data_IF_690697254247
#
_entry.id   IF_690697254247
#
_cell.length_a   1.000
_cell.length_b   1.000
_cell.length_c   1.000
_cell.angle_alpha   90.00
_cell.angle_beta   90.00
_cell.angle_gamma   90.00
#
_symmetry.space_group_name_H-M   'P 1'
#
loop_
_entity.id
_entity.type
_entity.pdbx_description
1 polymer ?
#
# COMPACT_ATOMS: atom_id res chain seq x y z
N UNK A 1 15.20 -25.53 -21.27
CA UNK A 1 15.53 -24.27 -20.72
C UNK A 1 14.11 -23.07 -20.52
N UNK A 2 13.47 -23.29 -19.01
CA UNK A 2 12.60 -22.84 -18.79
C UNK A 2 12.46 -21.78 -18.69
N UNK A 3 12.17 -20.09 -19.20
CA UNK A 3 12.93 -18.53 -19.32
C UNK A 3 11.62 -18.27 -17.84
N UNK A 4 12.61 -17.86 -17.09
CA UNK A 4 11.89 -17.29 -15.96
C UNK A 4 10.96 -16.08 -15.89
N UNK A 5 10.49 -16.14 -16.58
CA UNK A 5 10.51 -14.16 -17.42
C UNK A 5 8.98 -13.77 -17.25
N UNK A 6 8.26 -14.95 -16.24
CA UNK A 6 6.58 -14.21 -16.28
C UNK A 6 5.90 -13.63 -14.55
N UNK A 7 7.22 -12.86 -14.48
CA UNK A 7 6.65 -11.72 -12.95
C UNK A 7 6.65 -10.35 -13.83
N UNK A 8 5.44 -9.73 -13.65
CA UNK A 8 5.19 -8.40 -14.27
C UNK A 8 4.41 -7.60 -12.89
N UNK A 9 5.31 -6.27 -12.25
CA UNK A 9 4.59 -5.43 -11.60
C UNK A 9 4.63 -4.22 -11.43
N UNK A 10 3.62 -3.21 -11.70
CA UNK A 10 3.68 -1.94 -11.75
C UNK A 10 2.63 -1.06 -10.49
N UNK A 11 3.31 -0.49 -9.91
CA UNK A 11 3.08 0.69 -9.12
C UNK A 11 2.95 1.84 -10.00
N UNK A 12 1.69 2.45 -9.11
CA UNK A 12 1.50 4.02 -9.06
C UNK A 12 1.44 4.85 -8.02
N UNK A 13 1.90 5.63 -8.03
CA UNK A 13 1.97 6.38 -6.25
C UNK A 13 1.88 8.01 -6.58
N UNK A 14 0.93 8.26 -5.86
CA UNK A 14 0.68 9.58 -6.11
C UNK A 14 1.13 10.43 -4.09
N UNK A 15 1.66 11.75 -4.11
CA UNK A 15 1.51 11.82 -2.85
C UNK A 15 1.20 13.55 -2.81
N UNK A 16 0.46 14.02 -1.98
CA UNK A 16 0.09 15.19 -1.63
C UNK A 16 0.00 15.69 -0.39
N UNK A 17 1.26 17.05 -0.44
CA UNK A 17 1.23 17.60 0.47
C UNK A 17 0.33 18.75 0.77
N UNK A 18 -0.19 19.07 1.96
CA UNK A 18 -1.43 20.17 2.60
C UNK A 18 -0.82 21.12 2.57
N UNK A 19 0.69 21.62 2.67
CA UNK A 19 0.98 22.59 3.08
C UNK A 19 -0.14 24.04 2.16
N UNK A 20 0.45 23.49 0.98
CA UNK A 20 -0.38 24.43 0.02
C UNK A 20 -2.00 25.27 0.13
N UNK A 21 -2.69 24.52 1.11
CA UNK A 21 -4.37 24.31 1.36
C UNK A 21 -3.94 24.78 3.06
N UNK A 22 -3.19 24.92 3.52
CA UNK A 22 -3.40 25.64 5.04
C UNK A 22 -3.12 24.56 6.06
N UNK A 23 -3.01 22.90 5.78
CA UNK A 23 -2.09 22.11 6.55
C UNK A 23 -1.28 21.80 6.88
N UNK A 24 -0.39 22.23 7.42
CA UNK A 24 0.96 22.08 7.55
C UNK A 24 1.25 20.85 8.45
N UNK A 25 2.37 19.73 7.62
CA UNK A 25 2.56 18.48 8.49
C UNK A 25 1.90 17.48 8.48
N UNK A 26 0.97 18.13 7.08
CA UNK A 26 -0.28 16.58 6.98
C UNK A 26 0.13 16.14 5.17
N UNK A 27 0.45 15.45 4.82
CA UNK A 27 0.64 14.33 3.52
C UNK A 27 0.08 13.52 3.52
N UNK A 28 -0.95 13.14 2.35
CA UNK A 28 -1.95 11.77 1.87
C UNK A 28 -1.16 11.40 0.56
N UNK A 29 -0.73 10.12 0.72
CA UNK A 29 -0.31 9.50 -0.55
C UNK A 29 -1.38 7.99 -0.76
N UNK A 30 -1.51 8.10 -2.02
CA UNK A 30 -2.15 6.97 -2.43
C UNK A 30 -1.27 6.01 -3.20
N UNK A 31 -1.00 5.10 -2.85
CA UNK A 31 -0.76 3.73 -3.60
C UNK A 31 -1.34 2.86 -4.54
N UNK A 32 -1.26 2.35 -6.08
CA UNK A 32 -2.27 1.53 -6.69
C UNK A 32 -0.85 0.53 -7.10
N UNK A 33 -0.66 -0.59 -7.34
CA UNK A 33 -0.22 -1.73 -7.44
C UNK A 33 -0.83 -2.74 -8.82
N UNK A 34 -0.36 -3.61 -9.38
CA UNK A 34 -0.81 -5.00 -10.08
C UNK A 34 0.75 -5.87 -10.09
N UNK A 35 -0.02 -7.04 -9.48
CA UNK A 35 1.05 -8.07 -9.62
C UNK A 35 1.09 -9.25 -10.36
N UNK A 36 1.33 -9.80 -11.25
CA UNK A 36 1.20 -10.86 -12.16
C UNK A 36 2.09 -11.80 -12.20
N UNK A 37 1.91 -13.07 -11.65
CA UNK A 37 3.01 -14.01 -12.18
C UNK A 37 2.30 -15.22 -12.80
N UNK A 38 2.95 -15.60 -13.88
CA UNK A 38 2.32 -16.84 -14.52
C UNK A 38 2.77 -18.28 -13.90
N UNK A 39 4.10 -18.66 -13.48
CA UNK A 39 4.37 -19.70 -12.98
C UNK A 39 3.32 -19.99 -11.69
N UNK A 40 2.95 -19.22 -11.15
CA UNK A 40 2.04 -19.66 -9.84
C UNK A 40 0.54 -19.00 -10.31
N UNK A 41 0.45 -18.44 -11.29
CA UNK A 41 -0.93 -17.95 -11.73
C UNK A 41 -1.66 -17.03 -11.18
N UNK A 42 -0.71 -15.81 -9.99
CA UNK A 42 -1.31 -15.04 -9.18
C UNK A 42 -1.70 -13.79 -10.34
N UNK A 43 -2.68 -13.16 -9.71
CA UNK A 43 -3.00 -11.87 -9.97
C UNK A 43 -3.41 -11.07 -8.80
N UNK A 44 -2.51 -10.06 -8.32
CA UNK A 44 -3.13 -9.60 -7.30
C UNK A 44 -3.13 -8.09 -7.42
N UNK A 45 -3.49 -7.07 -7.27
CA UNK A 45 -3.91 -5.75 -6.79
C UNK A 45 -4.34 -5.23 -5.64
N UNK A 46 -3.16 -4.40 -5.40
CA UNK A 46 -3.27 -3.41 -4.46
C UNK A 46 -3.71 -2.12 -4.15
N UNK A 47 -4.36 -1.25 -3.10
CA UNK A 47 -4.56 0.10 -2.80
C UNK A 47 -4.24 0.07 -1.46
N UNK A 48 -3.23 1.36 -1.71
CA UNK A 48 -3.22 1.41 -0.39
C UNK A 48 -2.89 3.31 -0.20
N UNK A 49 -3.75 3.78 0.71
CA UNK A 49 -3.90 5.37 1.12
C UNK A 49 -3.37 5.45 3.17
N UNK A 50 -2.89 6.40 2.88
CA UNK A 50 -1.49 6.84 3.39
C UNK A 50 -1.93 8.25 4.49
N UNK A 51 -2.36 8.43 5.18
CA UNK A 51 -2.15 9.99 5.87
C UNK A 51 -1.02 9.87 6.61
N UNK A 52 -0.58 10.94 7.22
CA UNK A 52 0.90 11.02 7.96
C UNK A 52 0.73 12.56 8.40
N UNK A 53 0.90 12.98 9.75
CA UNK A 53 0.83 14.04 10.46
C UNK A 53 1.99 14.36 11.36
N UNK A 54 2.75 15.41 11.18
CA UNK A 54 3.80 15.65 11.77
C UNK A 54 2.84 16.73 12.91
N UNK A 55 2.68 16.72 14.28
CA UNK A 55 1.97 17.47 14.80
C UNK A 55 3.40 18.85 15.55
N UNK A 56 4.50 18.11 16.18
CA UNK A 56 5.56 19.21 15.96
C UNK A 56 6.71 18.06 15.68
N UNK A 57 8.04 18.50 16.03
CA UNK A 57 9.37 17.69 15.89
C UNK A 57 9.70 16.69 16.64
N UNK A 58 8.72 16.43 17.97
CA UNK A 58 8.83 15.29 19.13
C UNK A 58 7.77 14.53 19.03
N UNK A 59 6.60 14.54 18.20
CA UNK A 59 4.80 14.41 17.98
C UNK A 59 4.64 14.23 16.94
N UNK A 60 4.42 12.90 16.18
CA UNK A 60 3.89 12.77 15.35
C UNK A 60 2.79 11.53 15.10
N UNK A 61 1.97 11.31 14.07
CA UNK A 61 1.43 9.82 13.69
C UNK A 61 0.93 9.53 12.24
N UNK A 62 0.38 8.41 11.72
CA UNK A 62 0.00 8.05 10.63
C UNK A 62 -0.49 7.07 10.35
N UNK A 63 -1.95 7.08 9.90
CA UNK A 63 -3.00 5.95 9.45
C UNK A 63 -2.98 5.15 8.09
N UNK A 64 -3.09 4.48 7.81
CA UNK A 64 -3.10 3.37 6.79
C UNK A 64 -4.13 2.83 6.40
N UNK A 65 -4.60 2.84 5.20
CA UNK A 65 -5.65 1.29 4.82
C UNK A 65 -5.12 0.64 3.47
N UNK A 66 -5.00 -0.33 3.27
CA UNK A 66 -4.71 -1.10 2.05
C UNK A 66 -5.61 -2.26 2.15
N UNK A 67 -6.31 -2.03 1.07
CA UNK A 67 -7.20 -3.46 0.41
C UNK A 67 -5.92 -4.46 -0.92
N UNK A 68 -5.79 -5.50 -0.68
CA UNK A 68 -5.18 -6.72 -1.01
C UNK A 68 -6.20 -7.35 -1.87
N UNK A 69 -6.12 -7.72 -3.52
CA UNK A 69 -7.41 -8.58 -3.62
C UNK A 69 -6.56 -9.37 -5.00
N UNK A 70 -6.79 -10.46 -4.72
CA UNK A 70 -6.19 -11.77 -5.65
C UNK A 70 -7.39 -11.92 -6.51
N UNK A 71 -7.61 -11.49 -7.78
CA UNK A 71 -8.00 -11.27 -9.17
C UNK A 71 -8.64 -12.56 -9.66
N UNK A 72 -7.35 -14.24 -9.22
CA UNK A 72 -7.67 -15.25 -9.57
C UNK A 72 -7.98 -16.47 -8.49
N UNK A 73 -8.93 -15.65 -7.23
CA UNK A 73 -9.18 -16.38 -6.08
C UNK A 73 -8.50 -17.75 -5.46
N UNK A 74 -7.42 -17.23 -5.46
CA UNK A 74 -6.49 -18.80 -4.88
C UNK A 74 -6.68 -18.95 -3.66
N UNK A 75 -7.68 -18.41 -2.65
CA UNK A 75 -7.67 -17.89 -1.55
C UNK A 75 -8.18 -19.55 -0.97
N UNK A 76 -8.56 -20.63 -1.52
CA UNK A 76 -9.01 -21.75 -1.62
C UNK A 76 -7.40 -22.80 -1.45
N UNK A 77 -6.46 -22.14 -2.07
CA UNK A 77 -5.40 -23.26 -2.33
C UNK A 77 -3.54 -23.24 -1.12
N UNK A 78 -4.42 -22.44 -0.18
CA UNK A 78 -3.32 -22.27 0.51
C UNK A 78 -2.44 -20.82 0.71
N UNK A 79 -2.22 -20.22 -0.52
CA UNK A 79 -2.13 -19.23 -0.76
C UNK A 79 -2.81 -17.87 0.23
N UNK A 80 -2.19 -16.93 0.51
CA UNK A 80 -2.45 -15.56 1.12
C UNK A 80 -3.70 -14.76 0.33
N UNK A 81 -4.49 -15.13 0.62
CA UNK A 81 -5.76 -14.93 -0.05
C UNK A 81 -5.85 -12.79 0.26
N UNK A 82 -6.05 -12.62 -0.76
CA UNK A 82 -6.87 -10.65 -0.39
C UNK A 82 -7.18 -10.52 0.87
N UNK A 83 -6.47 -9.33 1.46
CA UNK A 83 -6.43 -8.69 2.70
C UNK A 83 -6.91 -7.34 2.85
N UNK A 84 -7.73 -6.97 3.73
CA UNK A 84 -7.59 -5.67 4.01
C UNK A 84 -7.18 -5.17 5.12
N UNK A 85 -6.17 -4.47 5.24
CA UNK A 85 -5.28 -3.88 6.64
C UNK A 85 -5.70 -2.55 6.75
N UNK A 86 -6.19 -2.37 8.14
CA UNK A 86 -5.89 -0.96 9.10
C UNK A 86 -4.90 -0.40 9.69
N UNK A 87 -3.68 0.31 9.77
CA UNK A 87 -2.84 0.77 10.87
C UNK A 87 -3.01 1.89 11.56
N UNK A 88 -2.98 2.46 12.54
CA UNK A 88 -2.92 3.67 12.96
C UNK A 88 -1.10 3.37 13.74
N UNK A 89 -0.79 4.22 13.71
CA UNK A 89 0.85 4.54 14.56
C UNK A 89 0.73 6.32 15.05
N UNK A 90 1.40 5.68 16.49
CA UNK A 90 1.54 6.96 16.84
C UNK A 90 3.26 6.95 17.41
N UNK A 91 3.90 8.16 16.61
CA UNK A 91 5.31 8.55 16.90
C UNK A 91 6.11 9.36 17.99
N UNK A 92 6.36 9.24 19.03
CA UNK A 92 7.07 10.50 20.04
C UNK A 92 8.50 10.27 19.68
N UNK A 93 9.31 11.07 19.97
CA UNK A 93 10.70 10.95 19.74
C UNK A 93 11.54 11.35 21.67
N UNK A 94 11.88 10.77 22.08
CA UNK A 94 12.70 11.91 23.36
C UNK A 94 14.04 12.54 22.51
#
# INVERSE_FOLDING_TARGET
MVGWNDEKAYQLKAVVDMSDVGIEGLNIAMLYGEFKSAPVNVRMTEWNIIATYVYNNVLGGDISYAKLNDKNDNQNSGSDAGYDRFLARLNYRF
#
